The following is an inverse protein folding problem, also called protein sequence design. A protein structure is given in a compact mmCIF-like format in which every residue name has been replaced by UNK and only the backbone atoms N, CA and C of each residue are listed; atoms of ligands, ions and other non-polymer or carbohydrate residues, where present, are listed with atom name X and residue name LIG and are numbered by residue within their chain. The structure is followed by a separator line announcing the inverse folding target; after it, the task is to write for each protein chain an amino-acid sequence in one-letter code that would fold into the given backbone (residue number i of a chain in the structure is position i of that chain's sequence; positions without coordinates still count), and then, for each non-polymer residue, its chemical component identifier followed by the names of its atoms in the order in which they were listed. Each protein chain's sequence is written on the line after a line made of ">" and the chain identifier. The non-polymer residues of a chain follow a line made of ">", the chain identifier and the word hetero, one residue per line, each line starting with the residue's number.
data_IF_599821479511
#
_entry.id   IF_599821479511
#
_cell.length_a   1.000
_cell.length_b   1.000
_cell.length_c   1.000
_cell.angle_alpha   90.00
_cell.angle_beta   90.00
_cell.angle_gamma   90.00
#
_symmetry.space_group_name_H-M   'P 1'
#
loop_
_entity.id
_entity.type
_entity.pdbx_description
1 polymer ?
#
# COMPACT_ATOMS: atom_id res chain seq x y z
N UNK A 1 8.73 1.20 -6.30
CA UNK A 1 7.94 2.01 -6.58
C UNK A 1 6.97 1.57 -5.99
N UNK A 2 5.40 2.62 -5.91
CA UNK A 2 4.42 2.44 -5.00
C UNK A 2 3.61 1.63 -5.79
N UNK A 3 3.84 0.28 -6.28
CA UNK A 3 3.26 -0.61 -7.36
C UNK A 3 2.17 -1.18 -6.82
N UNK A 4 0.68 -0.74 -6.64
CA UNK A 4 -0.64 -1.21 -5.89
C UNK A 4 -1.27 -1.70 -7.80
N UNK A 5 -1.17 -3.63 -7.15
CA UNK A 5 -2.17 -4.50 -8.03
C UNK A 5 -3.57 -3.93 -7.90
N UNK A 6 -4.40 -4.22 -8.94
CA UNK A 6 -5.87 -3.73 -8.61
C UNK A 6 -6.70 -5.67 -8.95
N UNK A 7 -7.52 -5.72 -8.71
CA UNK A 7 -8.02 -6.47 -8.33
C UNK A 7 -9.30 -6.56 -9.54
N UNK A 8 -9.61 -6.10 -10.29
CA UNK A 8 -10.46 -5.79 -11.38
C UNK A 8 -9.45 -5.69 -12.60
N UNK A 9 -9.76 -6.87 -13.21
CA UNK A 9 -9.23 -6.75 -14.87
C UNK A 9 -9.86 -6.29 -15.93
N UNK A 10 -8.80 -6.33 -16.68
CA UNK A 10 -9.25 -5.98 -17.56
C UNK A 10 -10.05 -6.33 -18.50
N UNK A 11 -10.61 -5.88 -20.06
CA UNK A 11 -11.94 -6.52 -20.72
C UNK A 11 -11.14 -8.02 -21.78
N UNK A 12 -9.64 -7.43 -21.29
CA UNK A 12 -9.12 -8.80 -21.92
C UNK A 12 -7.71 -10.00 -20.78
N UNK A 13 -8.80 -9.70 -19.89
CA UNK A 13 -8.73 -10.34 -18.60
C UNK A 13 -7.44 -10.14 -18.14
N UNK A 14 -6.73 -9.25 -18.08
CA UNK A 14 -5.45 -9.05 -17.53
C UNK A 14 -5.46 -8.24 -16.62
N UNK A 15 -4.31 -8.62 -15.21
CA UNK A 15 -4.02 -7.60 -14.24
C UNK A 15 -3.78 -6.31 -14.87
N UNK A 16 -3.32 -5.68 -13.87
CA UNK A 16 -2.92 -4.30 -14.37
C UNK A 16 -2.83 -3.53 -12.69
N UNK A 17 -1.67 -2.86 -12.89
CA UNK A 17 -1.51 -2.14 -11.52
C UNK A 17 -1.24 -0.54 -11.48
N UNK A 18 -0.93 0.22 -10.60
CA UNK A 18 -1.07 1.49 -10.53
C UNK A 18 0.72 1.57 -10.28
N UNK A 19 1.49 2.20 -10.76
CA UNK A 19 2.68 2.94 -10.46
C UNK A 19 3.37 4.10 -10.08
N UNK A 20 3.13 4.98 -9.38
CA UNK A 20 3.10 5.75 -8.75
C UNK A 20 4.38 6.53 -8.50
N UNK A 21 5.33 5.88 -8.78
CA UNK A 21 7.02 6.21 -8.29
C UNK A 21 7.28 7.36 -9.08
N UNK A 22 6.74 7.92 -10.18
CA UNK A 22 7.23 9.30 -10.73
C UNK A 22 6.19 10.41 -10.42
N UNK A 23 4.99 10.41 -10.62
CA UNK A 23 3.38 10.76 -10.75
C UNK A 23 2.32 10.11 -9.96
N UNK A 24 1.32 10.77 -9.13
CA UNK A 24 0.36 10.39 -8.46
C UNK A 24 0.07 12.00 -7.46
N UNK A 25 -1.26 11.15 -6.77
CA UNK A 25 -1.27 11.73 -5.90
C UNK A 25 -0.95 11.53 -4.40
N UNK A 26 -1.46 12.47 -2.90
CA UNK A 26 -1.14 12.40 -2.24
C UNK A 26 -0.99 11.07 -1.53
N UNK A 27 -1.65 10.14 -1.94
CA UNK A 27 -1.49 8.45 -1.50
C UNK A 27 -0.32 7.94 -1.90
N UNK A 28 0.86 8.08 -2.56
CA UNK A 28 1.74 7.68 -3.09
C UNK A 28 3.07 7.71 -1.61
N UNK A 29 2.59 8.59 -0.94
CA UNK A 29 3.03 9.01 0.64
C UNK A 29 2.72 8.01 1.86
N UNK A 30 1.79 7.11 1.13
CA UNK A 30 1.44 6.65 2.55
C UNK A 30 1.90 5.29 2.90
N UNK A 31 3.07 5.08 4.14
CA UNK A 31 3.54 3.91 4.19
C UNK A 31 3.09 2.75 4.19
N UNK A 32 3.45 1.06 4.26
CA UNK A 32 3.24 -0.18 4.73
C UNK A 32 3.18 -0.18 6.39
N UNK A 33 1.84 -0.51 6.36
CA UNK A 33 1.51 -1.28 8.31
C UNK A 33 0.96 -2.92 7.98
N UNK A 34 1.74 -3.30 9.11
CA UNK A 34 0.99 -4.78 9.51
C UNK A 34 -0.93 -4.32 10.00
N UNK A 35 -0.89 -3.52 11.09
CA UNK A 35 -2.16 -2.85 11.55
C UNK A 35 -2.41 -1.65 10.55
N UNK A 36 -2.59 -1.49 9.39
CA UNK A 36 -3.07 -0.01 8.75
C UNK A 36 -3.98 0.78 9.45
N UNK A 37 -4.05 1.99 9.30
CA UNK A 37 -5.41 2.84 9.88
C UNK A 37 -6.44 2.71 8.41
N UNK A 38 -5.91 2.82 7.36
CA UNK A 38 -6.58 3.10 6.15
C UNK A 38 -6.03 1.85 4.79
N UNK A 39 -7.37 1.49 4.16
CA UNK A 39 -6.83 0.54 3.28
C UNK A 39 -7.58 1.31 1.92
N UNK A 40 -6.83 0.71 1.18
CA UNK A 40 -7.04 0.79 -0.63
C UNK A 40 -8.06 0.09 -0.98
N UNK A 41 -8.95 0.81 -1.80
CA UNK A 41 -10.24 0.50 -2.52
C UNK A 41 -10.47 0.97 -3.64
N UNK A 42 -10.75 0.28 -4.76
CA UNK A 42 -11.06 0.18 -6.10
C UNK A 42 -12.70 0.69 -6.50
N UNK A 43 -12.34 2.13 -6.51
CA UNK A 43 -13.63 2.96 -7.51
C UNK A 43 -13.96 2.89 -8.42
N UNK A 44 -14.74 2.34 -9.20
CA UNK A 44 -15.51 2.77 -10.45
C UNK A 44 -16.51 3.99 -10.72
N UNK A 45 -16.20 4.83 -11.47
CA UNK A 45 -16.81 5.85 -11.59
C UNK A 45 -17.44 6.20 -13.66
N UNK A 46 -18.03 5.26 -13.80
CA UNK A 46 -18.63 5.19 -15.39
C UNK A 46 -17.38 4.21 -16.23
N UNK A 47 -16.43 4.94 -16.61
CA UNK A 47 -15.07 3.93 -17.71
C UNK A 47 -13.84 4.26 -16.37
N UNK A 48 -13.82 4.98 -15.79
CA UNK A 48 -12.35 5.05 -14.72
C UNK A 48 -12.84 4.95 -13.75
N UNK A 49 -11.80 3.67 -13.23
CA UNK A 49 -11.44 2.96 -12.22
C UNK A 49 -10.45 3.88 -11.00
N UNK A 50 -10.72 4.15 -10.11
CA UNK A 50 -9.51 4.69 -9.50
C UNK A 50 -9.41 4.26 -7.91
N UNK A 51 -8.20 4.30 -7.50
CA UNK A 51 -8.31 3.73 -6.22
C UNK A 51 -8.01 5.35 -4.96
N UNK A 52 -8.86 4.63 -4.29
CA UNK A 52 -9.16 5.60 -2.77
C UNK A 52 -8.36 4.94 -1.46
N UNK A 53 -7.79 5.95 -0.85
CA UNK A 53 -7.52 5.28 0.71
C UNK A 53 -8.67 5.52 1.75
N UNK A 54 -9.49 4.56 2.25
CA UNK A 54 -10.78 4.92 3.40
C UNK A 54 -10.09 4.50 4.58
N UNK A 55 -10.15 5.35 5.79
CA UNK A 55 -9.68 4.83 6.91
C UNK A 55 -11.18 3.75 7.91
N UNK A 56 -10.31 3.09 8.42
CA UNK A 56 -11.25 1.85 8.91
C UNK A 56 -11.08 1.58 10.50
N UNK A 57 -10.03 2.64 10.77
CA UNK A 57 -10.07 2.75 12.50
C UNK A 57 -10.11 4.25 12.56
N UNK A 58 -9.82 5.11 13.75
CA UNK A 58 -9.73 6.10 14.11
C UNK A 58 -8.20 6.38 13.30
N UNK A 59 -7.84 7.68 13.09
CA UNK A 59 -6.48 8.54 12.61
C UNK A 59 -6.63 9.78 13.71
N UNK A 60 -5.15 9.34 14.92
CA UNK A 60 -5.06 10.52 15.69
C UNK A 60 -4.41 11.77 14.96
N UNK A 61 -4.52 12.75 15.51
CA UNK A 61 -3.72 14.19 15.38
C UNK A 61 -2.37 13.85 15.13
N UNK A 62 -1.95 13.73 14.01
CA UNK A 62 -0.47 13.90 14.04
C UNK A 62 0.17 12.55 13.97
N UNK A 63 -0.92 11.43 14.02
CA UNK A 63 -0.12 10.07 13.13
C UNK A 63 -0.69 10.41 11.66
N UNK A 64 0.71 8.65 11.18
CA UNK A 64 0.80 8.38 10.04
C UNK A 64 -0.78 7.56 9.66
N UNK A 65 -0.99 8.06 8.70
CA UNK A 65 -1.74 7.22 7.76
C UNK A 65 -0.92 6.32 7.00
N UNK A 66 -1.49 5.04 7.23
CA UNK A 66 -0.50 4.26 7.09
C UNK A 66 -1.77 2.94 6.25
N UNK A 67 -1.09 2.43 5.04
CA UNK A 67 -1.63 1.13 4.47
C UNK A 67 -1.80 0.11 4.38
N UNK A 68 -1.84 -1.29 4.08
CA UNK A 68 -1.69 -2.55 3.92
C UNK A 68 -0.94 -2.54 2.20
N UNK A 69 0.31 -3.04 2.12
CA UNK A 69 0.70 -3.07 0.40
C UNK A 69 0.43 -4.79 0.17
N UNK A 70 0.11 -5.36 0.96
CA UNK A 70 -0.01 -6.52 1.22
C UNK A 70 1.01 -7.75 1.56
N UNK A 71 1.56 -9.00 0.87
CA UNK A 71 2.65 -9.91 1.63
C UNK A 71 4.09 -9.86 0.60
N UNK A 72 3.83 -9.11 -0.66
CA UNK A 72 5.06 -8.80 -1.16
C UNK A 72 5.24 -7.61 -1.57
N UNK A 73 6.38 -7.42 -0.69
CA UNK A 73 6.92 -6.28 0.05
C UNK A 73 8.74 -6.50 -0.68
N UNK A 74 8.96 -4.92 -0.84
CA UNK A 74 10.21 -4.75 -1.64
C UNK A 74 11.25 -3.88 -0.31
N UNK A 75 10.55 -3.80 0.77
CA UNK A 75 11.13 -3.67 1.65
C UNK A 75 10.16 -4.20 3.15
N UNK A 76 11.66 -3.54 4.38
CA UNK A 76 11.19 -4.38 5.48
C UNK A 76 10.22 -3.48 6.05
N UNK A 77 8.76 -4.04 6.86
CA UNK A 77 8.20 -3.44 7.71
C UNK A 77 8.53 -3.26 9.06
N UNK A 78 8.74 -1.39 9.13
CA UNK A 78 8.78 -0.98 10.44
C UNK A 78 8.18 -0.47 10.96
N UNK A 79 6.78 -1.51 10.96
CA UNK A 79 5.20 -0.73 11.60
C UNK A 79 5.47 -0.70 12.93
N UNK A 80 6.49 -1.23 13.75
CA UNK A 80 5.99 -1.63 15.23
C UNK A 80 5.34 -2.33 16.14
N UNK A 81 4.56 -2.52 14.98
CA UNK A 81 3.12 -3.15 16.11
C UNK A 81 3.55 -4.76 16.65
N UNK A 82 2.81 -5.12 17.32
CA UNK A 82 3.19 -6.43 18.13
C UNK A 82 2.72 -7.33 17.58
N UNK A 83 1.93 -7.39 16.57
CA UNK A 83 1.30 -8.33 15.86
C UNK A 83 1.79 -8.44 14.58
N UNK A 84 3.50 -7.31 14.43
CA UNK A 84 3.67 -7.47 12.61
C UNK A 84 4.07 -8.80 12.53
N UNK A 85 3.85 -9.28 11.23
CA UNK A 85 4.58 -10.39 10.54
C UNK A 85 5.70 -10.70 10.49
N UNK A 86 6.57 -9.33 10.65
CA UNK A 86 7.77 -9.22 9.88
C UNK A 86 8.50 -9.28 11.53
N UNK A 87 8.09 -8.79 12.07
CA UNK A 87 8.65 -8.32 13.74
C UNK A 87 9.93 -8.81 13.67
N UNK A 88 10.13 -10.18 13.51
CA UNK A 88 12.15 -10.56 13.48
C UNK A 88 12.89 -9.77 12.71
N UNK A 89 12.85 -9.06 11.43
CA UNK A 89 13.27 -8.78 10.64
C UNK A 89 13.17 -7.24 10.87
N UNK A 90 12.95 -6.65 11.56
CA UNK A 90 12.58 -4.79 11.83
C UNK A 90 13.80 -4.40 11.78
N UNK A 91 14.93 -5.14 11.97
CA UNK A 91 16.06 -4.49 12.69
C UNK A 91 17.26 -5.17 11.64
N UNK A 92 16.85 -5.45 10.19
CA UNK A 92 17.23 -5.60 9.13
C UNK A 92 17.54 -4.71 8.13
N UNK A 93 18.49 -3.79 7.45
CA UNK A 93 18.58 -3.09 6.34
C UNK A 93 17.08 -3.11 5.15
N UNK A 94 16.91 -2.72 4.31
CA UNK A 94 15.74 -3.19 3.18
C UNK A 94 17.38 -3.82 1.91
N UNK A 95 15.91 -5.08 1.50
CA UNK A 95 16.92 -5.57 0.31
C UNK A 95 16.68 -4.53 -0.78
N UNK A 96 18.11 -4.96 -1.28
CA UNK A 96 18.07 -3.90 -2.31
C UNK A 96 17.90 -4.91 -3.52
N UNK A 97 16.95 -4.57 -4.08
CA UNK A 97 16.32 -4.71 -5.03
C UNK A 97 17.16 -3.71 -6.42
N UNK A 98 18.50 -4.28 -7.48
CA UNK A 98 18.75 -4.34 -8.38
C UNK A 98 17.33 -4.00 -9.56
N UNK A 99 16.84 -2.84 -9.71
CA UNK A 99 16.21 -2.98 -10.82
C UNK A 99 17.00 -2.57 -11.92
#
# INVERSE_FOLDING_TARGET
>A
GYRMRLKTRTTSNKYVGIDALDEGGKLRLMNHACNPCARFHEVQTGIQLSVVAVTVRAVLRGGQVTVSYGNELWLVCRCGWEGCKHQDIQHLPDIQIHT
#
